data_IF_672951191183
#
_entry.id   IF_672951191183
#
_cell.length_a   1.000
_cell.length_b   1.000
_cell.length_c   1.000
_cell.angle_alpha   90.00
_cell.angle_beta   90.00
_cell.angle_gamma   90.00
#
_symmetry.space_group_name_H-M   'P 1'
#
loop_
_entity.id
_entity.type
_entity.pdbx_description
1 polymer ?
#
# COMPACT_ATOMS: atom_id res chain seq x y z
N UNK A 1 1.64 -7.09 -7.23
CA UNK A 1 1.03 -6.08 -6.67
C UNK A 1 1.74 -5.01 -6.76
N UNK A 2 0.97 -3.83 -6.44
CA UNK A 2 1.65 -2.05 -5.84
C UNK A 2 0.88 -1.42 -5.44
N UNK A 3 0.78 -0.64 -4.89
CA UNK A 3 0.48 0.55 -4.21
C UNK A 3 0.99 1.90 -3.71
N UNK A 4 0.14 2.82 -4.09
CA UNK A 4 1.07 4.05 -3.39
C UNK A 4 0.69 4.10 -2.25
N UNK A 5 1.88 4.99 -1.33
CA UNK A 5 2.04 5.15 -0.30
C UNK A 5 1.86 7.05 -0.16
N UNK A 6 0.75 7.24 0.65
CA UNK A 6 1.02 8.79 0.93
C UNK A 6 1.66 8.47 2.74
N UNK A 7 2.27 9.50 3.19
CA UNK A 7 2.77 9.72 4.32
C UNK A 7 2.90 10.98 5.08
N UNK A 8 1.97 11.49 5.53
CA UNK A 8 1.61 12.89 6.50
C UNK A 8 2.53 12.88 7.63
N UNK A 9 3.62 13.10 7.73
CA UNK A 9 4.99 13.00 8.65
C UNK A 9 4.98 14.37 9.42
N UNK A 10 4.78 14.69 10.48
CA UNK A 10 5.14 16.06 11.53
C UNK A 10 6.01 15.72 12.71
N UNK A 11 7.26 16.16 12.41
CA UNK A 11 8.19 15.70 13.45
C UNK A 11 8.47 16.97 15.00
N UNK A 12 7.62 17.99 14.34
CA UNK A 12 8.11 19.30 15.40
C UNK A 12 6.54 19.56 16.33
N UNK A 13 6.15 19.56 17.76
CA UNK A 13 4.74 19.85 18.23
C UNK A 13 3.89 19.25 18.05
N UNK A 14 4.25 17.82 17.76
CA UNK A 14 2.81 16.80 17.78
C UNK A 14 1.85 16.79 18.37
N UNK A 15 0.75 18.05 18.51
CA UNK A 15 -0.01 18.15 18.57
C UNK A 15 -1.26 18.01 17.71
N UNK A 16 -2.47 16.91 17.89
CA UNK A 16 -3.13 16.70 16.76
C UNK A 16 -4.10 17.25 16.80
N UNK A 17 -4.62 17.69 15.89
CA UNK A 17 -5.57 18.60 15.74
C UNK A 17 -6.72 17.55 14.39
N UNK A 18 -7.50 18.29 14.28
CA UNK A 18 -8.65 17.78 12.93
C UNK A 18 -8.00 17.82 11.56
N UNK A 19 -7.37 19.56 11.64
CA UNK A 19 -6.66 19.46 10.25
C UNK A 19 -5.16 19.09 10.51
N UNK A 20 -5.18 18.45 11.28
CA UNK A 20 -3.30 18.38 12.01
C UNK A 20 -3.06 16.99 12.30
N UNK A 21 -3.12 15.97 11.42
CA UNK A 21 -3.11 14.66 11.92
C UNK A 21 -2.03 13.89 11.33
N UNK A 22 -0.80 13.04 12.14
CA UNK A 22 -0.08 12.12 11.32
C UNK A 22 -1.07 10.84 11.22
N UNK A 23 -0.57 10.97 9.75
CA UNK A 23 -1.39 9.31 9.03
C UNK A 23 -0.47 8.82 7.64
N UNK A 24 -0.43 7.69 7.48
CA UNK A 24 -0.47 7.14 6.30
C UNK A 24 -1.59 6.52 5.38
N UNK A 25 -1.38 6.76 4.29
CA UNK A 25 -2.79 6.14 3.64
C UNK A 25 -1.83 5.33 2.21
N UNK A 26 -2.31 3.83 2.40
CA UNK A 26 -2.53 2.80 1.81
C UNK A 26 -3.70 2.98 0.42
N UNK A 27 -3.06 3.21 -0.66
CA UNK A 27 -4.19 2.97 -2.33
C UNK A 27 -3.69 1.81 -3.08
N UNK A 28 -4.38 1.01 -3.46
CA UNK A 28 -4.50 0.26 -4.56
C UNK A 28 -5.75 0.50 -5.69
N UNK A 29 -5.18 0.43 -6.70
CA UNK A 29 -5.79 0.35 -7.57
C UNK A 29 -6.25 -0.69 -8.41
N UNK A 30 -7.41 -0.97 -7.96
CA UNK A 30 -8.16 -2.43 -8.56
C UNK A 30 -8.45 -2.75 -9.84
N UNK A 31 -8.63 -1.58 -10.71
CA UNK A 31 -8.69 -2.09 -11.88
C UNK A 31 -7.62 -1.56 -12.68
N UNK A 32 -6.20 -1.62 -12.14
CA UNK A 32 -5.08 -1.40 -12.85
C UNK A 32 -4.47 -2.57 -13.46
N UNK A 33 -4.60 -2.67 -14.97
CA UNK A 33 -4.26 -3.94 -16.24
C UNK A 33 -3.09 -4.35 -15.39
N UNK A 34 -1.74 -3.37 -15.01
CA UNK A 34 -0.12 -3.64 -14.67
C UNK A 34 -0.17 -4.87 -13.61
N UNK A 35 -1.19 -4.27 -12.66
CA UNK A 35 -1.27 -5.58 -11.60
C UNK A 35 -2.21 -6.12 -11.06
N UNK A 36 -2.11 -6.92 -11.30
CA UNK A 36 -3.69 -7.95 -11.06
C UNK A 36 -3.98 -8.27 -9.78
N UNK A 37 -3.20 -8.27 -8.75
CA UNK A 37 -3.09 -8.64 -7.77
C UNK A 37 -4.00 -7.69 -6.99
N UNK A 38 -4.18 -6.30 -6.95
CA UNK A 38 -4.70 -4.82 -6.81
C UNK A 38 -6.43 -5.43 -6.48
N UNK A 39 -6.59 -5.71 -7.64
CA UNK A 39 -8.14 -6.39 -7.24
C UNK A 39 -8.81 -7.37 -6.18
N UNK A 40 -7.73 -8.09 -6.00
CA UNK A 40 -7.87 -9.10 -5.25
C UNK A 40 -7.42 -7.93 -3.37
N UNK A 41 -6.46 -7.58 -3.44
CA UNK A 41 -6.44 -6.80 -2.20
C UNK A 41 -7.33 -5.53 -2.46
N UNK A 42 -8.30 -4.68 -3.00
CA UNK A 42 -9.59 -3.80 -2.86
C UNK A 42 -10.62 -4.86 -2.20
N UNK A 43 -10.56 -6.06 -2.66
CA UNK A 43 -11.54 -7.02 -2.06
C UNK A 43 -11.39 -7.19 -0.79
N UNK A 44 -10.10 -7.87 -0.90
CA UNK A 44 -9.55 -8.44 0.66
C UNK A 44 -10.33 -7.30 2.00
N UNK A 45 -9.81 -5.87 1.51
CA UNK A 45 -9.77 -4.74 2.51
C UNK A 45 -11.39 -4.52 2.65
N UNK A 46 -12.12 -4.41 1.57
CA UNK A 46 -13.86 -4.18 1.85
C UNK A 46 -14.33 -5.34 2.58
N UNK A 47 -13.49 -6.20 2.23
CA UNK A 47 -14.28 -7.63 3.26
C UNK A 47 -13.94 -7.55 4.97
N UNK A 48 -12.60 -6.79 4.84
CA UNK A 48 -12.10 -6.53 5.94
C UNK A 48 -13.03 -5.64 6.90
N UNK A 49 -13.36 -4.96 6.29
CA UNK A 49 -14.00 -3.27 6.80
C UNK A 49 -15.22 -4.11 7.11
N UNK A 50 -15.63 -4.24 5.95
CA UNK A 50 -17.29 -4.92 6.32
C UNK A 50 -17.41 -6.14 7.33
N UNK A 51 -16.47 -6.59 7.81
CA UNK A 51 -16.24 -8.05 8.55
C UNK A 51 -16.53 -7.28 10.36
N UNK A 52 -15.56 -6.56 10.02
CA UNK A 52 -14.72 -5.56 11.06
C UNK A 52 -16.61 -4.89 12.18
N UNK A 53 -16.77 -3.65 11.09
CA UNK A 53 -18.22 -3.17 11.41
C UNK A 53 -19.31 -3.77 11.86
N UNK A 54 -19.63 -5.20 11.39
CA UNK A 54 -20.53 -5.93 11.50
C UNK A 54 -20.21 -6.18 13.21
N UNK A 55 -18.72 -6.89 13.55
CA UNK A 55 -18.52 -7.56 14.66
C UNK A 55 -18.78 -6.03 16.04
N UNK A 56 -18.22 -4.76 15.26
CA UNK A 56 -18.22 -3.41 16.20
C UNK A 56 -19.70 -3.33 16.76
N UNK A 57 -20.30 -3.09 15.83
CA UNK A 57 -21.70 -3.14 15.64
C UNK A 57 -22.98 -4.32 16.23
N UNK A 58 -22.39 -5.06 16.69
CA UNK A 58 -22.52 -6.30 17.36
C UNK A 58 -23.75 -7.40 16.66
N UNK A 59 -23.78 -7.07 15.13
CA UNK A 59 -23.97 -8.09 14.23
C UNK A 59 -23.73 -9.49 14.49
N UNK A 60 -22.26 -9.73 14.49
CA UNK A 60 -21.72 -10.69 13.67
C UNK A 60 -20.92 -10.95 15.62
N UNK A 61 -21.46 -12.36 15.94
CA UNK A 61 -20.82 -12.64 17.22
C UNK A 61 -19.16 -13.36 16.86
N UNK A 62 -18.53 -13.22 18.10
CA UNK A 62 -17.19 -13.25 18.03
C UNK A 62 -16.37 -14.55 17.01
N UNK A 63 -17.85 -15.97 17.19
CA UNK A 63 -17.09 -17.50 17.19
C UNK A 63 -16.70 -16.90 15.27
N UNK A 64 -18.42 -16.46 15.09
CA UNK A 64 -18.51 -16.01 13.40
C UNK A 64 -16.94 -15.24 13.25
N UNK A 65 -17.17 -14.56 13.18
CA UNK A 65 -16.00 -13.07 12.92
C UNK A 65 -14.45 -14.17 12.94
N UNK A 66 -14.52 -14.72 13.99
CA UNK A 66 -12.86 -15.81 14.33
C UNK A 66 -13.01 -16.97 13.38
N UNK A 67 -13.98 -17.12 12.48
CA UNK A 67 -14.39 -18.27 11.30
C UNK A 67 -14.02 -17.91 10.06
N UNK A 68 -14.50 -16.37 10.25
CA UNK A 68 -13.98 -15.42 8.58
C UNK A 68 -12.71 -15.42 9.00
N UNK A 69 -11.88 -14.98 9.96
CA UNK A 69 -10.44 -14.82 9.94
C UNK A 69 -9.83 -16.07 9.42
N UNK A 70 -9.98 -16.80 9.82
CA UNK A 70 -9.48 -18.30 9.67
C UNK A 70 -9.81 -18.48 8.51
N UNK A 71 -10.72 -18.41 7.28
CA UNK A 71 -11.08 -18.48 6.24
C UNK A 71 -10.34 -17.83 5.51
N UNK A 72 -10.05 -16.30 5.60
CA UNK A 72 -9.30 -15.71 5.06
C UNK A 72 -7.69 -15.90 5.25
N UNK A 73 -7.42 -16.33 5.91
CA UNK A 73 -5.70 -16.87 6.42
C UNK A 73 -5.87 -18.31 5.66
N UNK A 74 -6.42 -18.78 5.70
CA UNK A 74 -6.34 -20.03 4.55
C UNK A 74 -6.23 -19.63 3.58
N UNK A 75 -7.17 -18.91 2.59
CA UNK A 75 -7.60 -18.73 1.26
C UNK A 75 -6.35 -17.54 0.52
N UNK A 76 -5.44 -16.35 1.53
CA UNK A 76 -4.55 -15.91 1.28
C UNK A 76 -3.38 -16.81 1.17
N UNK A 77 -3.26 -17.74 2.41
CA UNK A 77 -1.84 -18.33 2.60
C UNK A 77 -1.49 -19.11 1.20
N UNK A 78 -1.94 -19.44 0.31
CA UNK A 78 -1.64 -20.07 -0.95
C UNK A 78 -0.93 -19.27 -1.91
N UNK A 79 -1.20 -18.29 -1.80
CA UNK A 79 -0.71 -17.04 -2.84
C UNK A 79 0.46 -16.41 -2.30
N UNK A 80 1.31 -17.22 -3.04
CA UNK A 80 2.92 -16.90 -3.46
C UNK A 80 2.99 -15.14 -3.59
N UNK A 81 3.33 -14.11 -2.22
CA UNK A 81 3.73 -12.80 -2.57
C UNK A 81 5.24 -13.14 -3.06
N UNK A 82 5.79 -12.96 -4.31
CA UNK A 82 6.60 -13.24 -4.55
C UNK A 82 7.98 -11.90 -4.18
N UNK A 83 8.76 -12.43 -3.20
CA UNK A 83 9.69 -11.59 -2.86
C UNK A 83 10.32 -11.17 -3.66
N UNK A 84 10.10 -9.43 -3.89
CA UNK A 84 11.51 -9.25 -4.97
C UNK A 84 12.69 -8.90 -4.72
N UNK A 85 13.55 -10.05 -5.31
CA UNK A 85 15.24 -10.00 -5.65
C UNK A 85 15.28 -8.82 -5.92
N UNK A 86 16.44 -8.13 -4.89
CA UNK A 86 17.23 -6.91 -5.31
C UNK A 86 18.29 -7.04 -5.90
N UNK A 87 18.73 -7.16 -6.95
CA UNK A 87 20.09 -7.43 -7.99
C UNK A 87 21.32 -6.34 -6.67
N UNK A 88 21.99 -6.91 -6.74
CA UNK A 88 23.45 -6.84 -5.82
C UNK A 88 24.46 -6.03 -6.63
N UNK A 89 24.19 -4.89 -6.44
CA UNK A 89 25.01 -3.69 -8.09
C UNK A 89 26.33 -3.33 -7.47
N UNK A 90 26.97 -2.67 -7.73
CA UNK A 90 28.59 -2.21 -7.34
C UNK A 90 28.11 -0.45 -7.26
N UNK A 91 28.89 -0.06 -6.19
CA UNK A 91 28.99 0.99 -6.05
C UNK A 91 28.86 2.06 -7.50
N UNK A 92 29.97 2.30 -8.41
CA UNK A 92 29.74 2.70 -9.62
C UNK A 92 28.76 2.88 -10.58
N UNK A 93 27.94 1.35 -10.72
CA UNK A 93 26.73 1.02 -11.14
C UNK A 93 25.73 2.23 -10.69
N UNK A 94 25.85 1.81 -9.18
CA UNK A 94 24.62 2.40 -8.85
C UNK A 94 24.38 3.59 -8.84
N UNK A 95 25.64 4.70 -8.68
CA UNK A 95 25.81 6.19 -9.26
C UNK A 95 25.49 6.58 -10.33
N UNK A 96 26.26 5.63 -11.40
CA UNK A 96 25.32 5.98 -12.50
C UNK A 96 24.24 6.05 -13.02
N UNK A 97 22.98 4.87 -12.46
CA UNK A 97 21.58 4.42 -12.43
C UNK A 97 21.22 5.97 -11.90
N UNK A 98 21.99 6.50 -10.37
CA UNK A 98 20.50 6.81 -9.99
C UNK A 98 21.07 8.63 -10.77
N UNK A 99 21.97 9.07 -11.77
CA UNK A 99 22.51 10.10 -12.20
C UNK A 99 21.42 9.75 -13.23
N UNK A 100 21.62 8.98 -13.63
CA UNK A 100 20.28 9.23 -15.28
C UNK A 100 18.93 9.14 -14.70
N UNK A 101 18.43 8.61 -13.59
CA UNK A 101 17.02 8.62 -13.29
C UNK A 101 17.04 10.08 -12.71
N UNK A 102 17.97 10.87 -12.01
CA UNK A 102 17.90 12.40 -12.11
C UNK A 102 17.98 13.42 -13.22
N UNK A 103 18.69 13.14 -14.01
CA UNK A 103 18.66 13.76 -15.25
C UNK A 103 17.13 13.90 -15.68
N UNK A 104 16.76 12.47 -16.39
CA UNK A 104 15.17 12.78 -16.97
C UNK A 104 14.14 13.14 -15.50
N UNK A 105 14.24 13.34 -14.24
CA UNK A 105 13.01 13.34 -13.74
C UNK A 105 13.53 15.18 -13.86
N UNK A 106 14.96 16.08 -13.47
CA UNK A 106 15.00 17.08 -14.43
C UNK A 106 13.96 17.60 -15.98
N UNK A 107 14.08 16.81 -16.77
CA UNK A 107 14.00 17.31 -18.03
C UNK A 107 12.31 17.17 -17.63
N UNK A 108 11.83 16.14 -17.42
CA UNK A 108 9.88 16.14 -17.05
C UNK A 108 9.71 17.40 -16.40
N UNK A 109 10.69 18.04 -15.34
CA UNK A 109 9.70 19.10 -15.02
C UNK A 109 10.12 20.09 -15.41
N UNK A 110 11.21 20.25 -16.25
CA UNK A 110 11.05 21.54 -17.25
C UNK A 110 9.67 21.32 -18.54
N UNK A 111 9.38 20.59 -18.95
CA UNK A 111 7.96 20.28 -19.72
C UNK A 111 7.00 20.40 -19.13
N UNK A 112 7.42 20.47 -17.73
CA UNK A 112 5.74 20.30 -17.28
C UNK A 112 5.58 21.63 -16.61
N UNK A 113 6.13 22.70 -16.86
CA UNK A 113 6.15 23.96 -16.39
C UNK A 113 5.95 24.81 -17.56
N UNK A 114 6.02 24.62 -19.14
CA UNK A 114 5.62 25.07 -19.95
C UNK A 114 4.25 25.11 -20.35
#
# INVERSE_FOLDING_TARGET
MRYELEINDKFFNDIETEDNRWYANIKFYGNEKGHLYNADMCQFLASLNESRESFESYFTPKDMFDIWKKQKIADYSTLPVTKKVYENIDSATRMKLRNEHLERQFKKNQSDSE
#
